data_IF_933799821491
#
_entry.id   IF_933799821491
#
_cell.length_a   1.000
_cell.length_b   1.000
_cell.length_c   1.000
_cell.angle_alpha   90.00
_cell.angle_beta   90.00
_cell.angle_gamma   90.00
#
_symmetry.space_group_name_H-M   'P 1'
#
loop_
_entity.id
_entity.type
_entity.pdbx_description
1 polymer ?
#
# COMPACT_ATOMS: atom_id res chain seq x y z
N UNK A 1 -11.41 3.85 2.34
CA UNK A 1 -11.26 3.08 1.37
C UNK A 1 -12.44 2.30 0.54
N UNK A 2 -12.67 2.33 -0.72
CA UNK A 2 -13.72 1.93 -1.36
C UNK A 2 -13.42 0.85 -2.60
N UNK A 3 -11.77 0.64 -3.04
CA UNK A 3 -11.84 -0.45 -3.82
C UNK A 3 -10.43 -0.68 -3.55
N UNK A 4 -9.74 -1.26 -4.54
CA UNK A 4 -8.27 -2.21 -3.73
C UNK A 4 -7.18 -1.64 -5.29
N UNK A 5 -8.02 -0.81 -6.36
CA UNK A 5 -7.27 -0.29 -7.63
C UNK A 5 -6.38 0.38 -7.17
N UNK A 6 -5.52 1.10 -6.21
CA UNK A 6 -4.73 1.78 -5.81
C UNK A 6 -3.24 1.10 -5.30
N UNK A 7 -3.10 -0.14 -5.43
CA UNK A 7 -2.38 -1.43 -4.70
C UNK A 7 -0.91 -1.01 -5.07
N UNK A 8 0.05 -0.58 -4.28
CA UNK A 8 1.62 -0.78 -4.10
C UNK A 8 2.10 -1.44 -3.37
N UNK A 9 3.14 -2.27 -3.78
CA UNK A 9 4.27 -3.28 -2.75
C UNK A 9 5.06 -1.66 -2.63
N UNK A 10 5.34 -1.55 -1.11
CA UNK A 10 5.88 -0.50 -0.22
C UNK A 10 7.60 -0.87 -0.30
N UNK A 11 8.53 -0.24 -0.30
CA UNK A 11 9.75 -0.39 -0.61
C UNK A 11 9.74 -0.65 1.40
N UNK A 12 10.60 -2.19 1.52
CA UNK A 12 11.11 -2.69 3.03
C UNK A 12 11.19 -1.50 4.12
N UNK A 13 12.37 -0.68 3.16
CA UNK A 13 12.82 0.39 3.72
C UNK A 13 11.64 1.41 4.45
N UNK A 14 10.87 1.51 4.14
CA UNK A 14 9.80 2.60 3.86
C UNK A 14 8.64 1.98 4.93
N UNK A 15 8.15 0.79 5.11
CA UNK A 15 7.04 -0.13 5.81
C UNK A 15 6.67 0.49 7.15
N UNK A 16 7.75 0.73 7.83
CA UNK A 16 7.74 1.39 9.39
C UNK A 16 7.25 3.04 9.09
N UNK A 17 7.99 3.82 8.27
CA UNK A 17 7.18 5.00 8.32
C UNK A 17 6.11 5.40 7.09
N UNK A 18 5.40 4.48 6.46
CA UNK A 18 3.86 4.52 6.07
C UNK A 18 3.03 4.50 6.71
N UNK A 19 3.56 3.45 8.20
CA UNK A 19 2.88 2.89 8.82
C UNK A 19 1.92 1.78 8.73
N UNK A 20 1.00 1.61 9.47
CA UNK A 20 0.15 0.03 9.63
C UNK A 20 -0.95 0.22 8.24
N UNK A 21 -1.08 -1.13 7.93
CA UNK A 21 -2.57 -0.91 7.23
C UNK A 21 -3.74 -1.09 8.60
N UNK A 22 -4.76 -0.09 7.96
CA UNK A 22 -6.39 -0.21 8.85
C UNK A 22 -6.66 -1.15 8.33
N UNK A 23 -7.83 -1.61 9.34
CA UNK A 23 -8.54 -2.77 9.33
C UNK A 23 -9.74 -2.81 7.97
N UNK A 24 -10.11 -1.12 7.69
CA UNK A 24 -11.04 -1.28 6.13
C UNK A 24 -9.89 -1.69 5.31
N UNK A 25 -8.95 -1.16 5.15
CA UNK A 25 -7.55 -1.47 4.25
C UNK A 25 -6.86 -2.72 3.92
N UNK A 26 -6.79 -3.66 5.15
CA UNK A 26 -7.07 -4.99 5.09
C UNK A 26 -7.55 -6.10 4.37
N UNK A 27 -9.12 -5.61 4.96
CA UNK A 27 -10.25 -6.30 4.31
C UNK A 27 -10.34 -6.12 2.90
N UNK A 28 -9.82 -4.69 2.17
CA UNK A 28 -10.00 -4.76 0.68
C UNK A 28 -8.44 -5.70 0.26
N UNK A 29 -7.73 -5.47 0.35
CA UNK A 29 -6.57 -6.00 0.26
C UNK A 29 -6.48 -7.70 -0.17
N UNK A 30 -7.35 -8.17 1.33
CA UNK A 30 -7.52 -9.86 1.41
C UNK A 30 -7.75 -10.17 -0.05
N UNK A 31 -8.65 -9.91 -0.39
CA UNK A 31 -8.87 -10.51 -1.95
C UNK A 31 -8.41 -10.15 -3.39
N UNK A 32 -7.28 -9.36 -3.30
CA UNK A 32 -6.21 -8.88 -4.20
C UNK A 32 -5.65 -10.16 -4.27
N UNK A 33 -5.14 -10.19 -5.80
CA UNK A 33 -4.63 -11.64 -6.53
C UNK A 33 -3.10 -10.99 -6.45
N UNK A 34 -2.07 -11.37 -5.68
CA UNK A 34 -1.22 -10.87 -5.28
C UNK A 34 -0.81 -10.23 -3.98
N UNK A 35 -1.82 -9.93 -3.11
CA UNK A 35 -0.85 -9.58 -1.65
C UNK A 35 -0.27 -9.91 -0.91
N UNK A 36 0.57 -9.00 -0.78
CA UNK A 36 2.39 -9.34 0.22
C UNK A 36 2.02 -8.46 1.48
N UNK A 37 3.16 -9.18 1.91
CA UNK A 37 3.56 -8.41 3.14
C UNK A 37 3.59 -6.52 3.14
N UNK A 38 4.24 -6.25 1.82
CA UNK A 38 4.32 -4.83 1.41
C UNK A 38 3.14 -4.23 0.91
N UNK A 39 2.12 -5.12 0.56
CA UNK A 39 0.97 -4.49 0.15
C UNK A 39 0.22 -3.04 0.88
N UNK A 40 0.30 -2.05 -0.04
CA UNK A 40 -0.60 -1.34 0.77
C UNK A 40 -1.59 -0.35 -0.22
N UNK A 41 -2.80 0.11 0.08
CA UNK A 41 -3.36 0.96 -1.05
C UNK A 41 -2.72 2.43 -0.59
N UNK A 42 -2.14 2.65 -1.91
CA UNK A 42 -1.35 3.97 -1.82
C UNK A 42 -2.15 5.26 -1.74
N UNK A 43 -3.34 5.08 -1.83
CA UNK A 43 -4.32 6.09 -1.40
C UNK A 43 -5.14 6.61 0.25
N UNK A 44 -3.97 5.21 0.77
CA UNK A 44 -4.31 5.45 2.17
C UNK A 44 -3.03 5.87 2.62
N UNK A 45 -1.34 5.99 2.25
CA UNK A 45 -0.78 6.30 2.34
C UNK A 45 -0.72 7.98 2.87
N UNK A 46 -0.71 8.65 3.83
CA UNK A 46 -0.65 10.19 3.68
C UNK A 46 0.92 10.85 4.28
N UNK A 47 1.18 11.31 2.37
CA UNK A 47 2.33 12.08 2.46
C UNK A 47 2.80 13.03 3.23
N UNK A 48 4.17 13.04 3.51
CA UNK A 48 4.53 14.01 4.56
C UNK A 48 5.97 14.45 4.06
N UNK A 49 6.64 15.30 4.43
CA UNK A 49 7.81 15.30 4.41
C UNK A 49 9.04 14.65 4.86
N UNK A 50 8.47 13.24 5.57
CA UNK A 50 9.12 12.19 6.36
C UNK A 50 9.09 11.12 4.76
N UNK A 51 8.58 11.35 4.10
CA UNK A 51 7.95 10.34 2.82
C UNK A 51 9.18 10.88 1.44
N UNK A 52 9.75 12.35 1.93
CA UNK A 52 10.73 12.34 0.80
C UNK A 52 12.01 11.66 0.27
N UNK A 53 11.79 10.54 -0.62
CA UNK A 53 12.17 9.83 -1.39
C UNK A 53 11.56 8.30 -1.11
N UNK A 54 10.24 8.67 -0.90
CA UNK A 54 9.54 6.91 -0.89
C UNK A 54 9.61 6.14 -2.22
N UNK A 55 9.63 4.92 -2.54
CA UNK A 55 9.63 3.98 -3.34
C UNK A 55 8.73 2.74 -3.32
N UNK A 56 7.48 2.79 -4.36
CA UNK A 56 6.66 2.10 -4.61
C UNK A 56 7.14 0.87 -5.91
N UNK A 57 6.59 -0.03 -5.82
CA UNK A 57 6.20 -1.09 -7.19
C UNK A 57 4.89 -1.38 -6.86
N UNK A 58 4.72 -1.15 -8.52
CA UNK A 58 3.34 -1.45 -9.04
C UNK A 58 3.42 -2.44 -9.08
N UNK A 59 1.74 -3.59 -8.98
CA UNK A 59 1.70 -5.14 -9.29
C UNK A 59 1.01 -4.43 -11.07
N UNK A 60 1.31 -6.20 -11.22
CA UNK A 60 1.35 -6.39 -12.90
C UNK A 60 -0.21 -5.91 -13.18
N UNK A 61 -1.39 -6.22 -12.32
CA UNK A 61 -2.58 -5.77 -12.23
C UNK A 61 -3.81 -4.88 -11.24
N UNK A 62 -4.36 -4.45 -11.56
CA UNK A 62 -5.33 -3.69 -10.46
C UNK A 62 -6.76 -4.27 -10.64
N UNK A 63 -7.08 -5.13 -11.22
CA UNK A 63 -8.17 -5.21 -11.56
C UNK A 63 -8.27 -6.82 -11.71
#
# INVERSE_FOLDING_TARGET
CACATCHVFVNPEWIANVGERREMENSMLEFSENQKPNSRLACQIQVSEEHEGLTVEIPESQY
#
